data_IF_888803968522
#
_entry.id   IF_888803968522
#
_cell.length_a   1.000
_cell.length_b   1.000
_cell.length_c   1.000
_cell.angle_alpha   90.00
_cell.angle_beta   90.00
_cell.angle_gamma   90.00
#
_symmetry.space_group_name_H-M   'P 1'
#
loop_
_entity.id
_entity.type
_entity.pdbx_description
1 polymer ?
#
# COMPACT_ATOMS: atom_id res chain seq x y z
N UNK A 1 6.93 -7.55 2.58
CA UNK A 1 8.25 -8.49 2.58
C UNK A 1 9.38 -8.05 1.43
N UNK A 2 10.25 -7.89 2.06
CA UNK A 2 11.47 -7.52 1.35
C UNK A 2 12.04 -8.08 -0.01
N UNK A 3 11.79 -7.35 -1.07
CA UNK A 3 11.59 -8.29 -2.55
C UNK A 3 13.40 -8.66 -2.46
N UNK A 4 13.85 -9.59 -2.59
CA UNK A 4 15.04 -10.26 -2.54
C UNK A 4 16.21 -9.64 -3.69
N UNK A 5 15.61 -9.08 -4.84
CA UNK A 5 16.27 -8.86 -5.74
C UNK A 5 16.45 -7.07 -5.50
N UNK A 6 16.00 -6.30 -4.87
CA UNK A 6 16.02 -4.89 -4.09
C UNK A 6 16.78 -5.30 -2.86
N UNK A 7 16.80 -6.28 -2.28
CA UNK A 7 17.89 -6.66 -0.91
C UNK A 7 19.56 -6.73 -1.53
N UNK A 8 19.31 -7.57 -2.98
CA UNK A 8 20.32 -7.63 -3.59
C UNK A 8 21.34 -7.18 -3.68
N UNK A 9 20.84 -5.97 -4.37
CA UNK A 9 20.70 -4.50 -5.33
C UNK A 9 20.93 -3.68 -3.85
N UNK A 10 20.86 -3.68 -2.90
CA UNK A 10 20.69 -3.03 -1.51
C UNK A 10 19.57 -1.15 -1.68
N UNK A 11 18.59 -2.02 -2.43
CA UNK A 11 18.28 -0.65 -2.64
C UNK A 11 16.95 -0.75 -1.29
N UNK A 12 16.86 0.50 -0.98
CA UNK A 12 15.91 1.31 0.17
C UNK A 12 15.39 2.62 -0.45
N UNK A 13 14.36 2.60 0.50
CA UNK A 13 13.68 3.84 0.45
C UNK A 13 12.28 3.71 0.98
N UNK A 14 11.33 4.67 0.63
CA UNK A 14 10.00 4.86 1.44
C UNK A 14 9.05 5.23 -0.13
N UNK A 15 7.76 4.38 -0.13
CA UNK A 15 7.25 3.64 -0.96
C UNK A 15 6.23 4.61 -0.76
N UNK A 16 5.63 5.34 -1.30
CA UNK A 16 4.36 6.39 -0.57
C UNK A 16 3.45 5.82 -1.70
N UNK A 17 2.16 5.32 -1.51
CA UNK A 17 0.41 4.96 -2.27
C UNK A 17 -0.50 5.88 -1.85
N UNK A 18 -1.07 5.35 -2.66
CA UNK A 18 -3.25 5.84 -2.23
C UNK A 18 -3.61 4.72 -2.43
N UNK A 19 -4.28 4.29 -1.53
CA UNK A 19 -5.12 2.99 -1.58
C UNK A 19 -6.77 3.56 -1.52
N UNK A 20 -7.47 3.45 -2.30
CA UNK A 20 -8.89 3.21 -2.54
C UNK A 20 -9.53 1.84 -1.57
N UNK A 21 -10.10 2.23 -0.75
CA UNK A 21 -10.95 1.32 -0.07
C UNK A 21 -12.51 1.40 0.09
N UNK A 22 -12.80 0.27 -0.50
CA UNK A 22 -14.12 0.52 -1.08
C UNK A 22 -15.08 0.18 0.58
N UNK A 23 -16.70 -0.08 0.55
CA UNK A 23 -17.40 0.19 1.08
C UNK A 23 -17.19 -1.63 2.55
N UNK A 24 -16.67 -2.70 1.80
CA UNK A 24 -16.38 -3.52 2.39
C UNK A 24 -15.16 -3.81 3.20
N UNK A 25 -14.67 -2.43 3.22
CA UNK A 25 -12.69 -2.33 3.76
C UNK A 25 -12.21 -3.57 2.93
N UNK A 26 -12.05 -3.51 1.62
CA UNK A 26 -11.25 -4.23 0.79
C UNK A 26 -10.63 -3.08 -0.20
N UNK A 27 -9.25 -3.01 -0.64
CA UNK A 27 -8.87 -2.10 -1.07
C UNK A 27 -9.06 -2.57 -3.08
N UNK A 28 -9.46 -1.71 -3.63
CA UNK A 28 -9.99 -2.35 -4.74
C UNK A 28 -8.89 -1.28 -5.87
N UNK A 29 -8.58 -0.31 -5.63
CA UNK A 29 -7.47 0.38 -5.97
C UNK A 29 -5.91 0.93 -5.24
N UNK A 30 -5.12 0.87 -5.92
CA UNK A 30 -3.71 1.72 -5.40
C UNK A 30 -3.42 2.22 -6.34
N UNK A 31 -2.40 3.50 -6.48
CA UNK A 31 -2.34 4.46 -6.79
C UNK A 31 -0.42 5.37 -6.62
N UNK A 32 0.79 4.65 -7.24
CA UNK A 32 2.22 5.51 -6.32
C UNK A 32 2.17 6.91 -6.35
N UNK A 33 2.36 7.05 -5.49
CA UNK A 33 2.64 8.64 -5.47
C UNK A 33 3.77 8.67 -5.24
N UNK A 34 4.69 7.97 -4.83
CA UNK A 34 6.39 8.22 -4.34
C UNK A 34 6.73 6.52 -5.20
N UNK A 35 7.63 6.61 -6.26
CA UNK A 35 7.98 5.32 -6.51
C UNK A 35 9.67 5.09 -6.01
N UNK A 36 9.77 4.10 -5.90
CA UNK A 36 11.50 3.69 -5.23
C UNK A 36 11.15 1.93 -6.67
N UNK A 37 11.97 1.97 -7.44
CA UNK A 37 12.28 0.96 -8.31
C UNK A 37 12.75 -0.48 -7.96
N UNK A 38 12.27 -1.34 -7.86
CA UNK A 38 12.52 -2.81 -6.94
C UNK A 38 11.79 -2.94 -6.13
N UNK A 39 11.25 -1.67 -5.67
CA UNK A 39 10.36 -2.10 -4.52
C UNK A 39 8.95 -1.51 -4.73
N UNK A 40 8.30 -1.04 -5.40
CA UNK A 40 6.93 -0.73 -5.91
C UNK A 40 5.94 -1.94 -6.26
N UNK A 41 6.68 -2.61 -6.35
CA UNK A 41 5.33 -4.09 -6.87
C UNK A 41 5.34 -4.29 -5.44
N UNK A 42 6.23 -5.20 -4.85
CA UNK A 42 5.88 -5.77 -3.20
C UNK A 42 5.14 -4.51 -2.22
N UNK A 43 5.36 -3.16 -2.36
CA UNK A 43 4.41 -2.09 -1.67
C UNK A 43 3.21 -2.08 -2.15
N UNK A 44 2.82 -2.49 -3.36
CA UNK A 44 1.54 -2.61 -4.15
C UNK A 44 0.96 -3.81 -3.84
N UNK A 45 1.63 -4.41 -4.20
CA UNK A 45 1.33 -6.40 -3.91
C UNK A 45 0.94 -6.38 -2.06
N UNK A 46 1.51 -5.57 -1.15
CA UNK A 46 1.24 -5.95 0.37
C UNK A 46 -0.22 -5.13 0.46
N UNK A 47 -0.21 -3.75 -0.43
CA UNK A 47 -1.38 -3.12 -0.03
C UNK A 47 -2.32 -3.61 -0.19
N UNK A 48 -2.49 -4.12 -1.35
CA UNK A 48 -3.74 -4.82 -2.24
C UNK A 48 -4.29 -5.54 -1.46
N UNK A 49 -3.76 -6.69 -0.36
CA UNK A 49 -3.95 -7.54 0.33
C UNK A 49 -4.56 -7.02 1.88
N UNK A 50 -4.97 -6.02 2.00
CA UNK A 50 -4.92 -5.68 3.40
C UNK A 50 -6.51 -5.37 3.23
N UNK A 51 -7.19 -5.61 4.86
CA UNK A 51 -8.37 -5.86 4.82
C UNK A 51 -8.92 -4.68 5.89
N UNK A 52 -9.81 -3.24 5.67
CA UNK A 52 -10.11 -2.94 6.90
C UNK A 52 -11.14 -3.14 7.38
N UNK A 53 -11.66 -2.36 8.46
CA UNK A 53 -12.92 -2.76 8.93
C UNK A 53 -13.40 -1.10 8.15
N UNK A 54 -14.54 -1.62 7.44
CA UNK A 54 -15.40 -0.51 6.81
C UNK A 54 -15.64 1.16 7.54
N UNK A 55 -15.68 2.02 7.14
CA UNK A 55 -15.73 3.22 7.24
C UNK A 55 -17.34 3.78 7.15
N UNK A 56 -18.34 3.97 8.14
CA UNK A 56 -19.32 4.23 8.01
C UNK A 56 -19.53 5.38 8.08
N UNK A 57 -20.54 6.43 7.17
CA UNK A 57 -21.02 7.94 7.33
C UNK A 57 -22.87 7.51 7.30
N UNK A 58 -23.16 7.70 8.56
CA UNK A 58 -24.48 8.11 9.31
C UNK A 58 -24.98 6.46 9.46
N UNK A 59 -24.03 5.64 9.73
CA UNK A 59 -24.26 4.13 9.17
C UNK A 59 -24.36 3.17 8.23
N UNK A 60 -23.57 4.21 7.31
CA UNK A 60 -24.08 3.41 5.65
C UNK A 60 -22.40 3.18 5.18
N UNK A 61 -21.79 2.12 5.10
CA UNK A 61 -20.44 1.71 4.43
C UNK A 61 -20.19 2.68 3.43
N UNK A 62 -19.03 3.47 3.50
CA UNK A 62 -18.39 4.18 2.45
C UNK A 62 -17.44 3.52 1.85
N UNK A 63 -17.00 4.42 0.88
CA UNK A 63 -15.32 4.11 -0.11
C UNK A 63 -14.45 5.30 0.54
N UNK A 64 -13.27 4.85 1.17
CA UNK A 64 -12.40 5.68 1.55
C UNK A 64 -10.69 5.89 0.57
N UNK A 65 -10.19 7.31 0.31
CA UNK A 65 -9.06 6.99 0.17
C UNK A 65 -7.66 7.32 0.98
N UNK A 66 -6.80 6.34 1.23
CA UNK A 66 -6.06 6.55 2.23
C UNK A 66 -4.85 6.60 1.89
N UNK A 67 -3.68 7.25 1.88
CA UNK A 67 -2.34 7.28 2.13
C UNK A 67 -1.56 6.24 3.10
N UNK A 68 -0.76 5.33 2.53
CA UNK A 68 -0.20 4.63 3.21
C UNK A 68 1.42 4.63 2.71
N UNK A 69 2.43 5.06 3.30
CA UNK A 69 3.83 4.88 3.94
C UNK A 69 4.30 3.42 3.93
N UNK A 70 5.06 3.21 3.11
CA UNK A 70 5.73 1.88 3.05
C UNK A 70 7.32 1.58 2.95
N UNK A 71 8.19 2.52 4.63
CA UNK A 71 9.40 2.02 4.35
C UNK A 71 10.22 0.85 4.57
N UNK A 72 11.05 0.84 3.44
CA UNK A 72 12.08 -0.93 3.09
C UNK A 72 13.53 0.07 3.82
N UNK A 73 13.71 -0.60 4.53
CA UNK A 73 15.23 -0.63 4.98
C UNK A 73 15.72 -1.69 5.33
N UNK A 74 17.73 -1.45 4.98
CA UNK A 74 18.22 -2.19 4.90
C UNK A 74 18.81 -2.48 5.94
N UNK A 75 19.46 -3.82 6.87
CA UNK A 75 20.06 -3.51 7.82
C UNK A 75 21.72 -4.50 7.89
#
# INVERSE_FOLDING_TARGET
>A
RYPPVAQAARVSGIVILEAVIGPDGRVTDVNILRSVPLLDDAAVTAVRQWEYTPTLLNGVPVPVIMTVTVNFQLR
#
